data_IF_915119880528
#
_entry.id   IF_915119880528
#
_cell.length_a   1.000
_cell.length_b   1.000
_cell.length_c   1.000
_cell.angle_alpha   90.00
_cell.angle_beta   90.00
_cell.angle_gamma   90.00
#
_symmetry.space_group_name_H-M   'P 1'
#
loop_
_entity.id
_entity.type
_entity.pdbx_description
1 polymer ?
#
# COMPACT_ATOMS: atom_id res chain seq x y z
N UNK A 1 -8.91 -1.81 -14.18
CA UNK A 1 -7.75 -1.07 -12.86
C UNK A 1 -6.40 -1.04 -13.39
N UNK A 2 -5.61 -0.39 -13.17
CA UNK A 2 -3.99 -0.88 -13.96
C UNK A 2 -2.98 -0.84 -12.32
N UNK A 3 -1.69 -1.36 -13.26
CA UNK A 3 -0.44 -0.66 -12.14
C UNK A 3 -0.11 0.54 -11.85
N UNK A 4 -0.25 1.31 -12.60
CA UNK A 4 -0.18 2.86 -13.15
C UNK A 4 -1.27 3.79 -11.96
N UNK A 5 -2.81 3.16 -11.86
CA UNK A 5 -3.56 3.78 -10.82
C UNK A 5 -2.95 3.23 -9.36
N UNK A 6 -2.65 1.72 -9.23
CA UNK A 6 -1.71 1.65 -8.19
C UNK A 6 -0.72 2.06 -7.90
N UNK A 7 0.00 2.55 -8.63
CA UNK A 7 0.85 3.02 -8.31
C UNK A 7 0.96 4.52 -7.80
N UNK A 8 0.11 5.75 -8.45
CA UNK A 8 -0.68 6.92 -8.11
C UNK A 8 -1.01 6.98 -6.86
N UNK A 9 -1.95 5.66 -5.86
CA UNK A 9 -2.46 5.50 -5.00
C UNK A 9 -1.58 5.20 -3.68
N UNK A 10 -0.38 4.44 -3.82
CA UNK A 10 0.80 4.10 -3.05
C UNK A 10 2.08 5.47 -3.18
N UNK A 11 2.72 5.36 -4.11
CA UNK A 11 3.62 6.51 -4.34
C UNK A 11 3.27 7.73 -4.69
N UNK A 12 2.05 8.15 -5.17
CA UNK A 12 2.14 9.63 -5.86
C UNK A 12 1.95 10.42 -4.62
N UNK A 13 1.75 11.86 -4.88
CA UNK A 13 1.97 12.95 -4.14
C UNK A 13 0.68 13.40 -3.15
N UNK A 14 -0.45 12.24 -2.99
CA UNK A 14 -1.41 12.21 -2.31
C UNK A 14 -1.48 10.94 -2.19
N UNK A 15 -0.72 10.09 -2.65
CA UNK A 15 -0.58 8.71 -2.02
C UNK A 15 -0.29 8.23 -0.54
N UNK A 16 -0.44 6.59 -0.55
CA UNK A 16 -0.68 6.20 0.52
C UNK A 16 0.78 6.63 1.74
N UNK A 17 1.90 6.22 1.13
CA UNK A 17 3.71 6.10 1.95
C UNK A 17 3.81 7.68 2.23
N UNK A 18 3.45 8.75 1.82
CA UNK A 18 3.51 10.06 2.61
C UNK A 18 3.03 10.81 3.85
N UNK A 19 1.31 10.17 4.03
CA UNK A 19 0.87 10.81 5.14
C UNK A 19 1.80 9.89 6.40
N UNK A 20 2.14 8.30 5.84
CA UNK A 20 2.54 7.34 6.82
C UNK A 20 3.78 7.69 7.10
N UNK A 21 5.00 8.19 6.21
CA UNK A 21 5.83 8.57 6.52
C UNK A 21 5.93 10.03 7.60
N UNK A 22 4.99 10.86 7.56
CA UNK A 22 5.08 12.16 8.02
C UNK A 22 4.13 11.54 9.58
N UNK A 23 3.74 10.95 9.74
CA UNK A 23 2.88 10.20 11.09
C UNK A 23 1.59 10.81 11.47
N UNK A 24 1.12 10.90 9.97
CA UNK A 24 -0.53 11.19 9.82
C UNK A 24 -1.49 9.98 9.89
N UNK A 25 -1.00 8.94 9.94
CA UNK A 25 -1.25 7.30 9.86
C UNK A 25 -1.71 6.86 8.35
N UNK A 26 -2.43 5.82 8.55
CA UNK A 26 -2.70 5.14 7.57
C UNK A 26 -4.51 5.98 6.59
N UNK A 27 -3.85 6.06 5.81
CA UNK A 27 -5.76 6.77 4.88
C UNK A 27 -6.36 5.98 4.70
N UNK A 28 -7.62 5.78 5.57
CA UNK A 28 -8.26 4.19 5.30
C UNK A 28 -9.17 4.45 3.57
N UNK A 29 -9.54 5.24 3.51
CA UNK A 29 -10.38 5.79 2.14
C UNK A 29 -9.09 5.25 1.43
N UNK A 30 -7.85 5.88 1.22
CA UNK A 30 -6.94 5.51 0.24
C UNK A 30 -6.55 3.74 0.22
N UNK A 31 -6.78 3.07 1.12
CA UNK A 31 -6.10 1.82 1.51
C UNK A 31 -7.59 1.27 0.81
N UNK A 32 -8.71 1.83 1.05
CA UNK A 32 -10.04 1.13 0.37
C UNK A 32 -9.80 1.07 -1.23
N UNK A 33 -9.36 2.32 -1.50
CA UNK A 33 -9.20 2.56 -3.33
C UNK A 33 -8.13 1.62 -3.31
N UNK A 34 -7.02 0.69 -3.00
CA UNK A 34 -6.13 0.12 -3.19
C UNK A 34 -6.45 -1.10 -3.28
N UNK A 35 -6.79 -1.10 -2.05
CA UNK A 35 -7.82 -2.93 -2.30
C UNK A 35 -8.64 -2.91 -3.15
N UNK A 36 -9.19 -2.24 -3.49
CA UNK A 36 -10.23 -2.40 -5.39
C UNK A 36 -9.14 -2.80 -6.48
N UNK A 37 -8.19 -2.08 -6.10
CA UNK A 37 -7.35 -2.02 -7.39
C UNK A 37 -6.53 -3.59 -7.57
N UNK A 38 -6.54 -3.62 -6.32
CA UNK A 38 -5.49 -5.20 -6.25
C UNK A 38 -6.52 -6.20 -6.59
N UNK A 39 -7.99 -6.34 -6.05
CA UNK A 39 -8.85 -7.22 -6.40
C UNK A 39 -8.72 -7.79 -7.64
N UNK A 40 -8.91 -6.34 -9.10
CA UNK A 40 -8.84 -6.52 -10.13
C UNK A 40 -7.64 -6.79 -10.36
N UNK A 41 -6.71 -6.75 -10.49
CA UNK A 41 -5.17 -7.02 -10.76
C UNK A 41 -4.95 -8.21 -10.69
N UNK A 42 -5.68 -8.63 -9.60
CA UNK A 42 -5.23 -10.41 -9.07
C UNK A 42 -5.88 -11.57 -9.94
N UNK A 43 -7.15 -10.99 -10.45
CA UNK A 43 -8.25 -11.25 -11.19
C UNK A 43 -7.36 -11.50 -12.42
N UNK A 44 -7.28 -10.89 -12.82
CA UNK A 44 -6.23 -10.13 -14.13
C UNK A 44 -4.68 -11.32 -14.03
N UNK A 45 -3.87 -11.27 -13.04
CA UNK A 45 -2.69 -11.95 -12.71
C UNK A 45 -3.49 -13.17 -12.42
N UNK A 46 -4.26 -13.76 -12.13
CA UNK A 46 -4.70 -15.09 -11.69
C UNK A 46 -4.00 -16.17 -12.95
N UNK A 47 -4.32 -16.09 -13.96
CA UNK A 47 -3.47 -16.95 -15.13
C UNK A 47 -2.62 -16.89 -15.91
N UNK A 48 -1.50 -15.49 -14.71
CA UNK A 48 -0.28 -15.57 -15.05
C UNK A 48 0.48 -16.14 -14.47
N UNK A 49 2.02 -16.64 -14.38
CA UNK A 49 3.42 -17.34 -13.80
C UNK A 49 3.81 -16.39 -13.14
N UNK A 50 3.32 -14.46 -13.10
CA UNK A 50 4.49 -13.31 -13.08
C UNK A 50 3.66 -12.56 -12.51
N UNK A 51 3.49 -11.90 -11.96
CA UNK A 51 2.95 -10.55 -11.92
C UNK A 51 4.03 -9.32 -12.30
N UNK A 52 4.05 -8.10 -12.70
CA UNK A 52 4.39 -6.97 -12.89
C UNK A 52 5.99 -6.63 -12.59
N UNK A 53 6.84 -6.00 -12.28
CA UNK A 53 7.77 -6.02 -11.50
C UNK A 53 7.31 -5.03 -11.08
N UNK A 54 6.93 -3.83 -11.46
CA UNK A 54 6.62 -2.84 -11.03
C UNK A 54 5.39 -3.19 -9.94
N UNK A 55 5.04 -3.91 -9.75
CA UNK A 55 3.88 -3.94 -8.75
C UNK A 55 4.61 -4.35 -7.95
N UNK A 56 5.60 -5.51 -8.06
CA UNK A 56 6.79 -6.00 -7.09
C UNK A 56 7.37 -5.27 -5.53
N UNK A 57 7.87 -4.37 -6.83
CA UNK A 57 8.90 -3.19 -6.07
C UNK A 57 7.77 -2.11 -5.83
N UNK A 58 6.46 -1.75 -5.94
CA UNK A 58 5.69 -0.80 -4.77
C UNK A 58 5.42 -1.48 -3.69
N UNK A 59 5.12 -2.93 -3.51
CA UNK A 59 4.81 -3.62 -2.61
C UNK A 59 6.23 -3.32 -1.58
N UNK A 60 7.30 -4.20 -2.12
CA UNK A 60 8.60 -3.80 -1.01
C UNK A 60 8.74 -2.49 -0.54
N UNK A 61 8.64 -0.88 -1.68
CA UNK A 61 8.77 0.18 -0.90
C UNK A 61 7.13 0.40 0.28
N UNK A 62 6.14 -0.46 -0.01
CA UNK A 62 5.23 0.14 1.07
C UNK A 62 5.58 -0.75 2.15
N UNK A 63 5.94 -2.22 2.49
CA UNK A 63 6.41 -2.61 3.36
C UNK A 63 7.69 -1.78 3.86
N UNK A 64 8.67 -1.46 3.19
CA UNK A 64 9.83 -0.63 4.08
C UNK A 64 8.66 0.51 4.70
N UNK A 65 8.29 1.38 4.30
CA UNK A 65 7.54 2.26 4.50
C UNK A 65 6.46 2.49 5.98
N UNK A 66 5.99 1.32 5.99
CA UNK A 66 5.18 0.71 7.26
C UNK A 66 5.64 0.37 8.36
N UNK A 67 6.95 -0.17 7.96
CA UNK A 67 8.13 -0.91 9.39
C UNK A 67 8.86 0.52 9.73
N UNK A 68 9.28 1.24 8.69
CA UNK A 68 10.27 2.67 9.26
C UNK A 68 9.51 3.34 10.06
N UNK A 69 7.84 2.93 10.26
CA UNK A 69 6.30 3.74 10.93
C UNK A 69 6.90 3.28 12.14
N UNK A 70 6.98 1.98 12.25
CA UNK A 70 6.70 1.57 13.49
C UNK A 70 7.80 2.10 14.64
N UNK A 71 6.67 2.67 16.06
CA UNK A 71 7.38 3.34 16.84
C UNK A 71 6.94 5.15 16.89
N UNK A 72 6.26 5.42 15.42
CA UNK A 72 5.76 6.70 15.34
C UNK A 72 4.78 7.41 16.01
N UNK A 73 3.73 5.60 15.92
CA UNK A 73 2.38 5.93 16.12
C UNK A 73 1.92 5.23 17.58
N UNK A 74 1.12 5.60 18.15
CA UNK A 74 0.70 4.95 19.42
C UNK A 74 -0.37 3.60 19.10
N UNK A 75 -0.15 3.05 20.20
CA UNK A 75 -0.68 1.28 19.75
C UNK A 75 -1.69 0.83 19.15
N UNK A 76 -3.07 2.25 18.90
CA UNK A 76 -4.03 1.66 18.20
C UNK A 76 -3.49 2.09 16.96
N UNK A 77 -3.30 2.91 16.36
CA UNK A 77 -2.73 3.30 15.30
C UNK A 77 -1.42 2.31 14.52
N UNK A 78 -0.43 2.05 15.26
CA UNK A 78 0.32 1.00 15.21
C UNK A 78 -0.09 -0.54 14.53
N UNK A 79 -1.26 -0.79 15.70
CA UNK A 79 -1.88 -2.12 15.08
C UNK A 79 -2.94 -1.86 13.42
N UNK A 80 -3.25 -1.02 13.31
CA UNK A 80 -3.81 -0.95 11.93
C UNK A 80 -2.68 -0.52 10.77
N UNK A 81 -1.33 -0.30 11.32
CA UNK A 81 -0.73 -0.15 10.14
C UNK A 81 -0.41 -1.91 9.83
N UNK A 82 0.52 -2.55 10.79
CA UNK A 82 0.89 -4.12 11.04
C UNK A 82 -0.12 -4.84 10.30
N UNK A 83 -1.67 -4.66 11.17
CA UNK A 83 -2.66 -5.83 10.20
C UNK A 83 -2.60 -4.91 8.54
N UNK A 84 -2.56 -3.76 7.75
CA UNK A 84 -2.57 -3.29 6.61
C UNK A 84 -1.11 -4.16 5.76
N UNK A 85 0.02 -4.44 6.65
CA UNK A 85 1.00 -4.90 5.78
C UNK A 85 1.38 -6.57 6.30
N UNK A 86 0.91 -7.26 6.97
CA UNK A 86 1.12 -8.09 7.39
C UNK A 86 0.05 -9.26 6.37
#
# INVERSE_FOLDING_TARGET
>A
MDVDTLEELILGDNGLIIPLRLGYGLNSEKVSEIIKVLDHLSEEWAESEYIPKKAAEMFANFYVAAYSTLGLYNDEVGLKIEDAVD
#
